data_IF_644675589914
#
_entry.id   IF_644675589914
#
_cell.length_a   1.000
_cell.length_b   1.000
_cell.length_c   1.000
_cell.angle_alpha   90.00
_cell.angle_beta   90.00
_cell.angle_gamma   90.00
#
_symmetry.space_group_name_H-M   'P 1'
#
loop_
_entity.id
_entity.type
_entity.pdbx_description
1 polymer ?
#
# COMPACT_ATOMS: atom_id res chain seq x y z
N UNK A 1 -11.05 7.48 -25.35
CA UNK A 1 -10.80 8.30 -24.21
C UNK A 1 -10.36 7.69 -22.61
N UNK A 2 -11.10 7.01 -22.20
CA UNK A 2 -11.76 6.92 -21.11
C UNK A 2 -10.58 5.99 -20.67
N UNK A 3 -10.44 5.14 -21.62
CA UNK A 3 -9.29 3.71 -21.37
C UNK A 3 -7.64 4.26 -20.50
N UNK A 4 -7.20 5.40 -20.88
CA UNK A 4 -5.98 5.49 -20.47
C UNK A 4 -5.42 6.00 -19.17
N UNK A 5 -6.47 6.33 -18.28
CA UNK A 5 -6.70 6.37 -17.12
C UNK A 5 -6.80 5.59 -16.06
N UNK A 6 -6.92 4.30 -16.42
CA UNK A 6 -7.18 2.68 -15.74
C UNK A 6 -6.34 2.32 -14.99
N UNK A 7 -5.74 2.10 -14.05
CA UNK A 7 -4.83 1.39 -13.41
C UNK A 7 -4.94 0.74 -11.92
N UNK A 8 -4.55 -0.44 -11.56
CA UNK A 8 -5.20 -1.03 -10.35
C UNK A 8 -4.82 0.25 -9.29
N UNK A 9 -5.58 0.26 -7.96
CA UNK A 9 -5.94 0.87 -7.22
C UNK A 9 -5.41 -0.05 -5.97
N UNK A 10 -4.98 0.18 -4.54
CA UNK A 10 -4.69 -0.46 -3.48
C UNK A 10 -5.48 0.70 -1.96
N UNK A 11 -5.64 -0.20 -0.99
CA UNK A 11 -5.49 0.09 0.30
C UNK A 11 -4.93 -0.32 1.42
N UNK A 12 -4.97 0.92 1.28
CA UNK A 12 -3.90 0.64 3.12
C UNK A 12 -4.66 1.71 4.63
N UNK A 13 -4.23 0.83 5.67
CA UNK A 13 -4.66 0.72 7.02
C UNK A 13 -3.50 2.24 7.56
N UNK A 14 -4.61 2.72 8.23
CA UNK A 14 -3.78 4.02 9.09
C UNK A 14 -4.46 3.74 10.01
N UNK A 15 -3.07 3.52 11.33
CA UNK A 15 -3.26 2.62 12.28
C UNK A 15 -3.92 3.76 13.34
N UNK A 16 -4.91 3.69 14.35
CA UNK A 16 -5.21 4.17 15.59
C UNK A 16 -4.07 4.68 16.34
N UNK A 17 -2.67 3.33 16.77
CA UNK A 17 -1.45 3.44 17.58
C UNK A 17 -0.90 4.95 17.72
N UNK A 18 -0.73 5.39 16.30
CA UNK A 18 0.17 7.01 15.95
C UNK A 18 -0.97 7.66 15.42
N UNK A 19 -1.94 7.53 15.03
CA UNK A 19 -3.01 7.93 14.42
C UNK A 19 -4.70 7.97 14.96
N UNK A 20 -4.69 8.69 16.45
CA UNK A 20 -6.30 8.41 17.01
C UNK A 20 -6.96 8.88 15.79
N UNK A 21 -7.21 9.67 15.21
CA UNK A 21 -8.45 9.52 14.40
C UNK A 21 -7.69 9.35 13.05
N UNK A 22 -8.23 9.93 11.96
CA UNK A 22 -8.24 10.11 10.13
C UNK A 22 -7.52 11.73 10.21
N UNK A 23 -8.15 12.58 10.95
CA UNK A 23 -7.62 14.10 10.63
C UNK A 23 -6.11 14.04 11.08
N UNK A 24 -5.72 13.23 11.94
CA UNK A 24 -4.20 13.11 12.71
C UNK A 24 -2.83 12.74 11.42
N UNK A 25 -3.80 11.80 10.56
CA UNK A 25 -2.73 11.18 9.21
C UNK A 25 -3.41 12.56 8.38
N UNK A 26 -4.45 13.11 8.16
CA UNK A 26 -4.76 14.54 6.76
C UNK A 26 -3.09 15.58 7.77
N UNK A 27 -3.80 15.76 8.88
CA UNK A 27 -2.58 16.90 9.32
C UNK A 27 -0.92 16.66 8.64
N UNK A 28 -0.64 15.31 9.01
CA UNK A 28 0.73 14.64 8.95
C UNK A 28 0.80 14.72 7.20
N UNK A 29 -0.22 14.70 6.58
CA UNK A 29 0.32 14.45 5.10
C UNK A 29 0.38 15.64 4.15
N UNK A 30 -0.84 17.01 4.96
CA UNK A 30 -0.57 17.80 4.47
C UNK A 30 0.75 19.05 4.49
N UNK A 31 1.73 17.97 5.70
CA UNK A 31 3.07 18.84 6.37
C UNK A 31 4.12 18.02 5.39
N UNK A 32 3.93 16.75 5.20
CA UNK A 32 5.15 15.71 4.71
C UNK A 32 4.92 15.27 3.88
N UNK A 33 3.68 15.03 2.80
CA UNK A 33 2.80 14.30 2.07
C UNK A 33 2.69 12.84 2.24
N UNK A 34 1.94 12.69 1.66
CA UNK A 34 1.99 10.62 1.73
C UNK A 34 2.75 9.41 1.96
N UNK A 35 3.37 9.23 3.00
CA UNK A 35 4.05 7.95 2.75
C UNK A 35 3.64 6.77 3.55
N UNK A 36 3.64 5.69 3.19
CA UNK A 36 3.07 4.59 3.40
C UNK A 36 4.04 3.34 3.30
N UNK A 37 4.80 2.66 4.11
CA UNK A 37 5.26 1.52 4.62
C UNK A 37 4.56 0.54 3.94
N UNK A 38 4.92 -0.66 3.03
CA UNK A 38 4.70 -1.44 1.94
C UNK A 38 5.73 -2.67 2.65
N UNK A 39 5.23 -3.78 2.92
CA UNK A 39 5.84 -5.13 3.38
C UNK A 39 6.56 -5.97 2.16
N UNK A 40 5.74 -5.66 0.74
CA UNK A 40 6.17 -6.05 -0.14
C UNK A 40 5.60 -5.23 -1.20
N UNK A 41 6.03 -4.72 -2.54
CA UNK A 41 6.02 -4.26 -3.34
C UNK A 41 4.82 -4.56 -4.77
N UNK A 42 3.96 -3.87 -4.68
CA UNK A 42 2.61 -3.96 -5.59
C UNK A 42 3.23 -3.73 -6.84
N UNK A 43 3.62 -5.30 -7.48
CA UNK A 43 3.50 -5.04 -8.96
C UNK A 43 3.14 -4.50 -9.88
N UNK A 44 1.68 -4.19 -9.57
CA UNK A 44 0.50 -3.89 -10.38
C UNK A 44 0.34 -2.57 -10.95
N UNK A 45 1.12 -1.95 -9.63
CA UNK A 45 0.57 -0.19 -9.66
C UNK A 45 1.22 0.24 -10.72
N UNK A 46 0.96 1.58 -11.36
CA UNK A 46 1.23 2.41 -12.59
C UNK A 46 1.28 3.57 -11.95
N UNK A 47 2.28 4.17 -11.24
CA UNK A 47 2.83 5.41 -10.90
C UNK A 47 2.04 6.73 -11.68
N UNK A 48 1.85 7.37 -11.20
CA UNK A 48 1.04 8.59 -11.73
C UNK A 48 -0.47 8.26 -12.04
N UNK A 49 -0.92 7.21 -12.03
CA UNK A 49 -2.47 6.61 -12.71
C UNK A 49 -3.10 5.71 -10.67
N UNK A 50 -2.05 5.05 -10.64
CA UNK A 50 -2.98 4.08 -9.65
C UNK A 50 -3.04 5.09 -8.28
N UNK A 51 -3.89 4.82 -7.74
CA UNK A 51 -4.70 5.48 -6.23
C UNK A 51 -4.35 4.59 -4.68
N UNK A 52 -3.36 4.97 -3.63
CA UNK A 52 -3.85 4.59 -2.83
C UNK A 52 -4.77 4.81 -1.28
N UNK A 53 -5.67 4.48 -1.54
CA UNK A 53 -7.15 4.84 -0.47
C UNK A 53 -6.11 4.25 0.51
N UNK A 54 -7.25 5.00 1.83
CA UNK A 54 -6.72 5.66 3.18
C UNK A 54 -7.78 5.06 3.67
N UNK A 55 -7.65 3.61 5.06
CA UNK A 55 -8.94 3.70 5.69
C UNK A 55 -8.67 3.65 6.74
N UNK A 56 -9.11 4.01 7.91
CA UNK A 56 -9.20 4.14 9.65
C UNK A 56 -10.46 3.66 10.06
N UNK A 57 -10.48 3.28 11.17
CA UNK A 57 -11.42 2.40 11.75
C UNK A 57 -11.54 3.79 13.32
N UNK A 58 -11.09 4.53 13.62
CA UNK A 58 -11.42 5.04 14.63
C UNK A 58 -11.14 4.51 16.24
N UNK A 59 -10.72 3.74 16.07
CA UNK A 59 -10.43 2.51 16.78
C UNK A 59 -11.60 1.15 17.31
N UNK A 60 -12.08 1.59 16.50
CA UNK A 60 -13.70 0.34 16.82
C UNK A 60 -13.48 -0.72 15.69
N UNK A 61 -13.20 -1.72 16.34
CA UNK A 61 -13.13 -2.94 15.63
C UNK A 61 -14.13 -2.94 14.45
N UNK A 62 -14.39 -3.41 13.34
CA UNK A 62 -15.48 -3.52 11.95
C UNK A 62 -15.68 -1.92 11.42
N UNK A 63 -15.72 -0.95 12.08
CA UNK A 63 -16.36 0.59 11.60
C UNK A 63 -14.65 0.89 10.55
N UNK A 64 -14.70 0.63 10.05
CA UNK A 64 -13.46 0.85 8.76
C UNK A 64 -14.36 1.84 8.38
N UNK A 65 -13.71 3.06 7.63
CA UNK A 65 -13.92 4.22 6.79
C UNK A 65 -13.00 4.79 5.51
N UNK A 66 -13.18 4.30 4.60
CA UNK A 66 -11.80 5.04 3.74
C UNK A 66 -12.21 6.88 3.71
N UNK A 67 -11.83 7.52 4.31
CA UNK A 67 -11.18 8.99 4.57
C UNK A 67 -10.78 9.47 3.41
N UNK A 68 -10.00 8.98 2.14
CA UNK A 68 -8.83 9.44 1.21
C UNK A 68 -8.40 8.64 0.71
N UNK A 69 -7.47 9.13 -0.34
CA UNK A 69 -6.52 8.39 -1.10
C UNK A 69 -5.26 9.55 -1.87
N UNK A 70 -4.20 9.10 -2.18
CA UNK A 70 -3.68 9.92 -2.89
C UNK A 70 -3.14 8.93 -4.17
N UNK A 71 -2.43 9.87 -4.89
CA UNK A 71 -1.81 9.43 -6.37
C UNK A 71 -0.65 8.90 -6.02
N UNK A 72 -0.10 7.88 -6.20
CA UNK A 72 1.05 7.21 -6.40
C UNK A 72 1.88 7.90 -7.04
N UNK A 73 3.15 8.10 -6.56
CA UNK A 73 4.17 8.81 -7.94
C UNK A 73 5.32 7.67 -8.11
N UNK A 74 5.56 6.55 -6.80
CA UNK A 74 6.52 5.84 -6.99
C UNK A 74 6.39 5.16 -5.44
N UNK A 75 7.95 3.98 -5.49
CA UNK A 75 8.18 3.73 -4.29
C UNK A 75 9.55 4.38 -4.17
N UNK A 76 9.67 4.75 -2.80
CA UNK A 76 10.91 5.34 -1.87
C UNK A 76 11.48 4.21 -1.29
N UNK A 77 13.08 3.47 -1.57
CA UNK A 77 13.50 2.48 -0.66
C UNK A 77 14.64 3.28 -0.01
N UNK A 78 14.45 2.83 1.35
CA UNK A 78 15.86 3.62 2.13
C UNK A 78 16.70 2.08 1.97
N UNK A 79 17.96 2.70 1.32
CA UNK A 79 19.27 2.11 0.91
C UNK A 79 20.54 2.76 0.49
N UNK A 80 21.37 2.42 0.67
CA UNK A 80 22.84 2.90 0.65
C UNK A 80 23.80 2.09 -0.33
N UNK A 81 23.20 1.16 -0.65
CA UNK A 81 24.10 0.17 -1.29
C UNK A 81 23.92 0.04 -2.97
N UNK A 82 24.68 0.91 -3.79
CA UNK A 82 24.54 1.25 -4.97
C UNK A 82 23.99 -0.25 -6.29
N UNK A 83 24.43 -1.54 -5.85
CA UNK A 83 24.72 -2.65 -6.01
C UNK A 83 23.00 -2.95 -6.18
N UNK A 84 22.53 -3.02 -4.78
CA UNK A 84 21.48 -3.81 -4.47
C UNK A 84 20.10 -2.44 -4.86
N UNK A 85 20.36 -1.25 -5.06
CA UNK A 85 19.69 0.33 -5.70
C UNK A 85 19.21 -0.15 -6.91
N UNK A 86 20.67 -0.70 -7.87
CA UNK A 86 20.24 -1.13 -9.52
C UNK A 86 19.70 -2.34 -9.70
N UNK A 87 19.83 -3.36 -8.79
CA UNK A 87 19.06 -4.55 -8.55
C UNK A 87 17.51 -4.10 -8.44
N UNK A 88 17.38 -3.39 -7.47
CA UNK A 88 15.85 -2.96 -7.76
C UNK A 88 15.33 -1.96 -8.37
N UNK A 89 15.99 -1.13 -9.14
CA UNK A 89 15.65 -0.51 -10.56
C UNK A 89 15.43 -1.22 -11.64
N UNK A 90 16.30 -2.51 -12.01
CA UNK A 90 16.13 -3.49 -12.67
C UNK A 90 14.56 -4.03 -12.86
N UNK A 91 14.63 -4.96 -11.36
CA UNK A 91 13.26 -5.69 -10.91
C UNK A 91 12.06 -4.97 -10.98
N UNK A 92 11.93 -3.66 -10.85
CA UNK A 92 11.09 -3.18 -10.91
C UNK A 92 10.91 -1.39 -10.75
N UNK A 93 11.58 -1.20 -12.63
CA UNK A 93 11.67 0.08 -13.06
C UNK A 93 10.71 0.48 -13.41
N UNK A 94 9.21 -0.53 -13.63
CA UNK A 94 7.73 0.13 -13.50
C UNK A 94 7.58 0.92 -12.57
N UNK A 95 7.89 0.79 -11.30
CA UNK A 95 7.09 1.31 -10.31
C UNK A 95 7.75 2.75 -9.81
N UNK A 96 8.94 3.02 -10.38
CA UNK A 96 9.39 4.02 -10.20
C UNK A 96 9.87 3.99 -9.02
N UNK A 97 11.10 3.76 -8.66
CA UNK A 97 11.15 3.26 -7.32
C UNK A 97 12.61 4.17 -7.32
N UNK A 98 12.96 4.80 -5.95
CA UNK A 98 13.68 6.40 -5.96
C UNK A 98 14.55 5.93 -4.85
N UNK A 99 16.08 5.42 -4.73
CA UNK A 99 16.44 5.43 -3.76
C UNK A 99 16.36 6.71 -2.57
N UNK A 100 16.29 6.85 -1.19
CA UNK A 100 17.10 7.53 -0.70
C UNK A 100 17.67 7.26 0.14
N UNK A 101 18.96 7.87 1.00
CA UNK A 101 19.82 7.56 1.69
C UNK A 101 19.27 7.14 3.13
N UNK A 102 20.22 6.71 3.82
CA UNK A 102 19.70 6.71 5.23
C UNK A 102 20.21 8.29 6.02
N UNK A 103 21.10 8.61 5.41
CA UNK A 103 21.24 9.86 6.42
C UNK A 103 20.01 10.58 5.59
N UNK A 104 19.97 11.09 4.96
CA UNK A 104 19.01 11.43 4.08
C UNK A 104 17.39 11.36 5.09
N UNK A 105 17.23 10.30 5.02
CA UNK A 105 15.69 9.33 5.81
C UNK A 105 16.05 9.98 7.73
N UNK A 106 17.35 9.80 8.16
CA UNK A 106 17.38 10.19 9.93
C UNK A 106 17.36 11.57 9.43
N UNK A 107 17.24 12.78 8.93
CA UNK A 107 17.02 14.59 8.91
C UNK A 107 16.03 14.79 8.44
N UNK A 108 15.11 13.53 8.38
CA UNK A 108 13.91 13.95 8.18
C UNK A 108 12.98 14.50 9.63
N UNK A 109 11.99 15.12 9.50
CA UNK A 109 11.11 15.35 9.80
C UNK A 109 10.98 13.71 10.85
N UNK A 110 10.10 13.72 12.07
CA UNK A 110 9.24 12.54 12.78
C UNK A 110 8.33 12.48 12.14
N UNK A 111 7.87 11.75 11.70
CA UNK A 111 6.19 11.20 11.52
C UNK A 111 5.98 10.54 12.83
N UNK A 112 4.03 10.41 12.86
CA UNK A 112 3.63 9.97 13.87
C UNK A 112 3.99 8.44 14.40
N UNK A 113 4.19 8.03 13.35
CA UNK A 113 4.26 6.48 13.03
C UNK A 113 6.01 5.82 13.23
N UNK A 114 6.75 7.03 13.27
CA UNK A 114 8.21 6.94 13.88
C UNK A 114 9.05 7.51 12.28
N UNK A 115 10.36 7.21 12.08
CA UNK A 115 11.12 7.32 11.29
C UNK A 115 11.17 6.34 10.61
N UNK A 116 11.99 6.83 8.84
CA UNK A 116 12.21 5.73 7.30
C UNK A 116 13.09 4.98 8.05
N UNK A 117 13.36 3.67 8.15
CA UNK A 117 14.09 3.34 8.90
C UNK A 117 15.09 1.99 7.20
N UNK A 118 15.92 2.42 7.57
CA UNK A 118 16.86 1.31 6.51
C UNK A 118 16.06 -0.43 6.04
N UNK A 119 16.51 -0.63 4.95
CA UNK A 119 15.82 -1.66 3.93
C UNK A 119 14.11 -1.41 4.00
N UNK A 120 13.52 -0.82 4.33
CA UNK A 120 12.08 -0.18 4.43
C UNK A 120 11.80 0.58 2.88
N UNK A 121 10.73 -0.02 2.54
CA UNK A 121 9.85 0.75 1.10
C UNK A 121 8.45 1.34 1.40
N UNK A 122 8.16 2.45 0.90
CA UNK A 122 7.39 3.62 0.93
C UNK A 122 7.17 3.60 -0.17
N UNK A 123 5.68 3.42 -0.53
CA UNK A 123 4.40 4.27 -1.24
C UNK A 123 4.74 5.88 -1.16
N UNK A 124 4.87 6.58 -1.88
CA UNK A 124 4.55 7.85 -1.69
C UNK A 124 3.66 8.94 -2.69
N UNK A 125 2.66 9.86 -2.08
CA UNK A 125 2.47 10.18 -3.07
C UNK A 125 3.01 11.53 -4.17
N UNK A 126 2.65 11.67 -5.42
CA UNK A 126 2.51 12.42 -5.89
C UNK A 126 2.49 13.77 -5.95
N UNK A 127 3.63 14.85 -6.45
CA UNK A 127 3.92 16.03 -5.59
C UNK A 127 3.57 16.92 -7.11
N UNK A 128 2.91 16.52 -8.47
CA UNK A 128 2.07 17.11 -9.21
C UNK A 128 0.80 17.40 -9.11
N UNK A 129 0.56 18.44 -8.70
CA UNK A 129 -0.81 18.80 -8.97
C UNK A 129 -1.91 18.32 -9.64
N UNK A 130 -1.19 18.52 -11.07
CA UNK A 130 -2.32 18.26 -12.38
C UNK A 130 -2.45 16.89 -11.90
N UNK A 131 -1.81 16.26 -11.87
CA UNK A 131 -2.18 14.76 -11.77
C UNK A 131 -3.23 14.27 -10.69
N UNK A 132 -2.99 14.92 -9.47
CA UNK A 132 -3.75 15.09 -8.64
C UNK A 132 -5.07 15.49 -8.78
N UNK A 133 -5.35 16.62 -8.99
CA UNK A 133 -6.42 17.55 -9.56
C UNK A 133 -7.25 16.39 -10.90
N UNK A 134 -6.76 15.96 -11.57
CA UNK A 134 -7.38 14.87 -12.19
C UNK A 134 -7.52 13.43 -12.03
N UNK A 135 -6.83 13.54 -10.43
CA UNK A 135 -7.63 12.22 -10.00
C UNK A 135 -8.63 12.27 -9.22
N UNK A 136 -9.16 13.56 -8.65
CA UNK A 136 -10.00 14.03 -7.75
C UNK A 136 -10.79 14.55 -8.81
N UNK A 137 -10.68 15.34 -10.10
CA UNK A 137 -12.17 15.96 -10.78
C UNK A 137 -13.33 15.55 -11.22
N UNK A 138 -13.44 13.87 -11.21
CA UNK A 138 -14.70 13.34 -11.31
C UNK A 138 -15.70 13.26 -9.66
N UNK A 139 -15.08 13.51 -8.51
CA UNK A 139 -15.05 13.94 -7.54
C UNK A 139 -15.21 15.00 -7.09
N UNK A 140 -15.23 16.28 -7.69
CA UNK A 140 -15.13 17.36 -7.45
C UNK A 140 -16.26 17.74 -6.01
N UNK A 141 -17.48 17.39 -5.96
CA UNK A 141 -18.47 17.72 -5.49
C UNK A 141 -18.81 16.73 -3.91
N UNK A 142 -17.52 16.01 -4.04
CA UNK A 142 -18.01 14.29 -3.07
C UNK A 142 -16.17 14.62 -2.27
N UNK A 143 -15.44 15.40 -2.76
CA UNK A 143 -13.98 15.55 -1.84
C UNK A 143 -13.29 17.00 -1.97
N UNK A 144 -12.65 16.88 -1.32
CA UNK A 144 -11.64 17.96 -1.23
C UNK A 144 -9.60 17.81 -1.27
N UNK A 145 -9.13 18.95 -1.73
CA UNK A 145 -7.80 18.25 -1.94
C UNK A 145 -6.84 18.83 -0.80
N UNK A 146 -6.43 17.96 -0.25
CA UNK A 146 -5.34 18.76 0.97
C UNK A 146 -3.87 18.31 0.92
N UNK A 147 -3.36 19.22 0.47
CA UNK A 147 -1.62 19.17 -0.14
C UNK A 147 -1.65 17.89 -1.23
N UNK A 148 -0.89 17.04 -1.00
CA UNK A 148 -1.10 15.70 -1.76
C UNK A 148 -2.03 14.65 -2.07
N UNK A 149 -2.93 14.85 -0.99
CA UNK A 149 -4.03 13.92 -0.94
C UNK A 149 -5.61 14.60 -1.20
N UNK A 150 -6.23 13.82 -1.51
CA UNK A 150 -7.74 13.88 -1.72
C UNK A 150 -8.49 13.62 -0.79
N UNK A 151 -9.03 14.12 0.07
CA UNK A 151 -10.09 14.37 1.44
C UNK A 151 -11.46 13.99 1.14
N UNK A 152 -12.01 12.58 1.45
CA UNK A 152 -13.55 12.70 1.10
C UNK A 152 -14.32 13.51 2.05
N UNK A 153 -15.42 14.02 1.45
CA UNK A 153 -16.17 14.73 2.35
C UNK A 153 -17.06 13.87 3.00
N UNK A 154 -17.40 12.92 2.81
CA UNK A 154 -18.06 11.72 2.91
C UNK A 154 -17.41 10.22 3.11
N UNK A 155 -16.66 9.99 4.04
CA UNK A 155 -15.87 8.72 4.22
C UNK A 155 -17.11 7.33 4.19
N UNK A 156 -16.37 6.22 3.13
CA UNK A 156 -16.74 5.54 2.82
C UNK A 156 -16.48 4.12 3.40
N UNK A 157 -17.99 3.82 4.11
CA UNK A 157 -17.78 2.56 4.89
C UNK A 157 -16.76 1.12 4.41
N UNK A 158 -16.33 0.50 4.83
CA UNK A 158 -15.44 -0.22 4.14
C UNK A 158 -15.32 -1.49 5.07
N UNK A 159 -16.31 -2.93 4.84
CA UNK A 159 -16.93 -3.65 5.75
C UNK A 159 -15.76 -4.53 6.22
N UNK A 160 -14.47 -4.35 5.93
CA UNK A 160 -13.28 -5.22 6.07
C UNK A 160 -12.91 -4.99 7.80
N UNK A 161 -12.51 -6.11 8.34
CA UNK A 161 -11.41 -5.69 9.32
C UNK A 161 -10.18 -4.91 9.20
N UNK A 162 -9.56 -4.44 9.84
CA UNK A 162 -8.20 -4.11 9.71
C UNK A 162 -7.15 -5.33 9.26
N UNK A 163 -6.06 -4.80 9.54
CA UNK A 163 -5.64 -5.68 8.21
C UNK A 163 -3.95 -4.72 7.95
N UNK A 164 -2.94 -5.13 8.09
CA UNK A 164 -1.86 -4.53 7.60
C UNK A 164 -1.29 -4.83 6.10
N UNK A 165 -0.30 -3.44 5.47
CA UNK A 165 0.22 -3.85 4.62
C UNK A 165 -1.13 -3.12 3.65
N UNK A 166 -0.57 -3.61 2.48
CA UNK A 166 -1.80 -3.23 1.43
C UNK A 166 -2.44 -4.27 0.66
N UNK A 167 -4.12 -3.76 0.02
CA UNK A 167 -4.96 -4.78 -0.25
C UNK A 167 -5.38 -4.10 -1.81
N UNK A 168 -5.44 -4.86 -3.12
CA UNK A 168 -5.65 -4.63 -4.06
C UNK A 168 -7.69 -3.49 -3.97
N UNK A 169 -7.71 -2.82 -4.35
CA UNK A 169 -9.53 -2.20 -4.36
C UNK A 169 -10.32 -2.89 -5.05
N UNK A 170 -10.85 -3.47 -4.69
CA UNK A 170 -12.26 -4.40 -5.80
C UNK A 170 -12.66 -3.00 -6.65
N UNK A 171 -13.17 -2.95 -7.78
CA UNK A 171 -13.59 -2.27 -8.83
C UNK A 171 -14.41 -1.83 -8.27
N UNK A 172 -15.33 -3.65 -8.08
CA UNK A 172 -16.81 -3.48 -7.70
C UNK A 172 -17.66 -2.73 -6.42
N UNK A 173 -16.30 -2.81 -5.45
CA UNK A 173 -16.71 -2.17 -4.40
C UNK A 173 -16.78 -0.78 -4.58
N UNK A 174 -15.95 -0.06 -5.35
CA UNK A 174 -16.07 0.97 -5.54
C UNK A 174 -16.99 1.85 -6.50
N UNK A 175 -17.67 0.73 -7.35
CA UNK A 175 -18.92 1.09 -8.66
C UNK A 175 -20.05 1.09 -7.34
N UNK A 176 -20.31 1.05 -6.47
CA UNK A 176 -21.34 1.34 -5.34
C UNK A 176 -22.05 2.37 -4.81
N UNK A 177 -20.83 2.98 -4.83
CA UNK A 177 -20.46 4.56 -4.34
C UNK A 177 -20.69 5.61 -5.46
N UNK A 178 -20.71 5.46 -6.80
CA UNK A 178 -20.66 6.05 -7.69
C UNK A 178 -19.44 6.50 -8.39
N UNK A 179 -18.81 6.05 -7.98
CA UNK A 179 -17.24 6.17 -7.89
C UNK A 179 -17.03 5.70 -9.56
N UNK A 180 -15.96 6.58 -9.94
CA UNK A 180 -15.28 6.73 -10.92
C UNK A 180 -14.44 5.19 -11.31
N UNK A 181 -14.73 4.25 -12.32
CA UNK A 181 -14.23 3.20 -12.86
C UNK A 181 -12.78 3.17 -12.81
N UNK A 182 -11.90 3.74 -12.42
CA UNK A 182 -10.34 3.71 -12.56
C UNK A 182 -10.11 2.43 -12.00
N UNK A 183 -10.32 1.95 -11.57
CA UNK A 183 -9.71 0.77 -10.99
C UNK A 183 -10.13 -0.44 -11.80
N UNK A 184 -8.66 -1.03 -12.24
CA UNK A 184 -8.87 -2.10 -12.72
C UNK A 184 -8.33 -3.39 -12.45
N UNK A 185 -9.57 -4.59 -12.24
CA UNK A 185 -9.66 -5.76 -11.90
C UNK A 185 -8.02 -6.40 -11.79
N UNK A 186 -7.50 -7.11 -11.13
CA UNK A 186 -6.28 -7.45 -10.89
C UNK A 186 -6.96 -9.16 -11.26
N UNK A 187 -6.60 -9.47 -12.26
CA UNK A 187 -6.50 -11.04 -12.54
C UNK A 187 -5.18 -11.90 -11.99
N UNK A 188 -5.29 -12.11 -10.51
CA UNK A 188 -4.72 -13.13 -10.07
C UNK A 188 -3.86 -14.35 -10.88
N UNK A 189 -3.18 -14.28 -11.72
CA UNK A 189 -3.12 -15.67 -12.07
C UNK A 189 -2.36 -16.03 -11.29
N UNK A 190 -2.74 -17.15 -9.81
CA UNK A 190 -2.38 -18.25 -9.19
C UNK A 190 -1.95 -19.77 -10.14
N UNK A 191 -0.51 -19.33 -10.29
CA UNK A 191 0.23 -20.84 -10.50
C UNK A 191 0.42 -21.67 -9.71
N UNK A 192 -0.72 -22.60 -9.12
CA UNK A 192 -0.47 -23.28 -8.70
C UNK A 192 0.47 -24.95 -9.26
N UNK A 193 1.47 -24.13 -8.94
CA UNK A 193 2.81 -25.62 -8.77
C UNK A 193 2.60 -26.46 -7.80
N UNK A 194 2.02 -27.31 -8.67
CA UNK A 194 2.07 -29.13 -7.68
C UNK A 194 3.82 -29.29 -7.50
N UNK A 195 4.03 -29.14 -6.61
CA UNK A 195 5.22 -29.80 -5.54
C UNK A 195 4.98 -30.96 -5.34
N UNK A 196 5.41 -32.36 -6.16
CA UNK A 196 5.22 -33.69 -6.30
C UNK A 196 5.48 -34.07 -4.47
N UNK A 197 5.35 -34.94 -3.64
CA UNK A 197 5.52 -34.89 -2.46
C UNK A 197 6.79 -35.79 -2.80
N UNK A 198 7.70 -35.38 -1.78
CA UNK A 198 8.83 -36.21 -1.43
C UNK A 198 8.43 -37.67 -0.87
N UNK A 199 8.65 -38.87 -1.17
CA UNK A 199 8.20 -39.77 -0.46
C UNK A 199 9.37 -40.17 0.20
N UNK A 200 8.82 -39.51 1.78
CA UNK A 200 9.47 -40.03 3.14
C UNK A 200 10.05 -41.25 2.73
N UNK A 201 11.46 -42.19 2.70
CA UNK A 201 11.54 -43.11 3.04
C UNK A 201 11.50 -43.74 4.29
N UNK A 202 10.94 -44.49 5.02
CA UNK A 202 10.67 -44.61 6.35
C UNK A 202 12.26 -45.78 6.69
N UNK A 203 13.16 -45.23 6.79
CA UNK A 203 14.45 -45.50 7.10
C UNK A 203 14.20 -46.23 8.64
N UNK A 204 14.78 -47.85 8.90
CA UNK A 204 14.42 -48.25 10.05
C UNK A 204 14.51 -48.15 11.45
N UNK A 205 13.63 -47.46 12.40
CA UNK A 205 13.68 -46.95 13.70
C UNK A 205 14.23 -48.02 14.38
N UNK A 206 14.92 -48.24 15.11
CA UNK A 206 15.65 -49.59 15.68
C UNK A 206 14.46 -49.88 17.09
N UNK A 207 13.93 -51.05 16.70
CA UNK A 207 13.10 -52.26 17.99
C UNK A 207 13.57 -51.52 19.07
N UNK A 208 12.95 -51.01 20.22
CA UNK A 208 13.51 -51.00 21.62
C UNK A 208 12.77 -52.54 21.91
N UNK A 209 14.19 -52.62 22.26
CA UNK A 209 14.04 -54.07 23.36
C UNK A 209 13.63 -53.75 24.72
N UNK A 210 12.10 -54.16 24.71
CA UNK A 210 11.58 -53.78 25.99
C UNK A 210 12.48 -54.74 27.08
N UNK A 211 13.01 -54.70 28.22
CA UNK A 211 13.57 -55.24 29.34
C UNK A 211 12.59 -55.05 30.07
N UNK A 212 12.66 -56.58 30.17
CA UNK A 212 11.48 -57.31 31.47
C UNK A 212 12.23 -57.05 32.59
N UNK A 213 11.48 -57.05 33.75
CA UNK A 213 12.06 -57.20 35.12
C UNK A 213 13.40 -57.69 35.85
#
# INVERSE_FOLDING_TARGET
METENQAPDIIMWVGKKFYPTADDFIKEALTLGCAKRIPMLPSEIVPGKSRCFLAHDEGEKGQGMIFGFFVISGVEVILDDEERIEKYQDEYGSLNVQPVSSVQASTEPRRLCGQRTYGASYLVSENDMDKVFEAALPLAEKADIQGSMVVLLHPIPFPRIRFRGWHYMEPEFLAKYDWPQRSLPVTRKVKIEHKEKKQVAVEGLPLFSGGNR
#
